data_IF_576285418045
#
_entry.id   IF_576285418045
#
_cell.length_a   1.000
_cell.length_b   1.000
_cell.length_c   1.000
_cell.angle_alpha   90.00
_cell.angle_beta   90.00
_cell.angle_gamma   90.00
#
_symmetry.space_group_name_H-M   'P 1'
#
loop_
_entity.id
_entity.type
_entity.pdbx_description
1 polymer ?
#
# COMPACT_ATOMS: atom_id res chain seq x y z
N UNK A 1 15.48 -2.98 34.07
CA UNK A 1 15.68 -1.95 34.21
C UNK A 1 16.30 -1.11 33.09
N UNK A 2 17.87 -1.60 33.20
CA UNK A 2 18.24 -0.97 32.32
C UNK A 2 17.84 -0.89 30.77
N UNK A 3 18.08 -2.10 30.15
CA UNK A 3 17.20 -2.36 29.10
C UNK A 3 16.23 -1.59 28.11
N UNK A 4 15.44 -1.53 28.85
CA UNK A 4 14.05 -0.51 28.69
C UNK A 4 14.59 1.16 28.51
N UNK A 5 15.13 1.39 29.32
CA UNK A 5 15.91 2.93 29.47
C UNK A 5 16.48 3.12 27.66
N UNK A 6 17.52 2.03 27.80
CA UNK A 6 18.71 2.02 25.96
C UNK A 6 18.06 2.10 24.98
N UNK A 7 17.35 1.52 24.82
CA UNK A 7 15.85 1.22 23.88
C UNK A 7 15.66 2.19 23.85
N UNK A 8 14.68 2.73 24.66
CA UNK A 8 13.78 4.25 24.46
C UNK A 8 15.01 5.52 24.31
N UNK A 9 16.04 5.60 24.75
CA UNK A 9 17.11 6.24 24.32
C UNK A 9 17.33 6.58 23.00
N UNK A 10 17.97 5.63 22.34
CA UNK A 10 18.10 4.41 20.88
C UNK A 10 16.72 4.98 20.02
N UNK A 11 15.33 5.02 20.24
CA UNK A 11 13.93 5.15 19.44
C UNK A 11 14.21 7.06 19.37
N UNK A 12 14.49 7.66 20.26
CA UNK A 12 14.63 9.39 20.62
C UNK A 12 15.74 9.94 19.71
N UNK A 13 17.27 9.37 19.63
CA UNK A 13 18.08 9.40 18.60
C UNK A 13 17.59 9.19 17.21
N UNK A 14 16.93 8.21 17.00
CA UNK A 14 16.91 7.99 15.83
C UNK A 14 15.49 9.10 15.36
N UNK A 15 14.62 9.47 15.88
CA UNK A 15 13.32 10.09 16.01
C UNK A 15 13.87 11.46 15.58
N UNK A 16 15.19 12.29 16.30
CA UNK A 16 15.79 13.41 16.20
C UNK A 16 16.40 13.05 14.35
N UNK A 17 17.25 12.00 14.57
CA UNK A 17 18.01 11.91 12.86
C UNK A 17 16.95 12.09 11.87
N UNK A 18 15.59 11.69 12.21
CA UNK A 18 14.69 11.64 10.92
C UNK A 18 14.01 13.11 10.93
N UNK A 19 13.35 13.55 11.50
CA UNK A 19 13.11 14.93 11.92
C UNK A 19 14.21 15.71 10.92
N UNK A 20 15.13 15.80 11.77
CA UNK A 20 16.08 16.69 10.82
C UNK A 20 16.72 16.53 9.21
N UNK A 21 16.47 15.18 8.94
CA UNK A 21 16.73 14.86 7.70
C UNK A 21 15.31 15.54 6.60
N UNK A 22 14.39 14.82 6.90
CA UNK A 22 12.90 15.31 6.40
C UNK A 22 13.32 17.03 6.65
N UNK A 23 13.09 18.07 7.41
CA UNK A 23 13.28 19.21 7.30
C UNK A 23 14.47 19.70 6.49
N UNK A 24 15.55 19.65 6.57
CA UNK A 24 16.71 19.37 5.59
C UNK A 24 15.71 19.43 3.89
N UNK A 25 15.24 18.11 4.00
CA UNK A 25 14.66 18.21 2.34
C UNK A 25 13.69 18.74 1.73
N UNK A 26 12.72 18.59 2.87
CA UNK A 26 11.42 19.41 2.60
C UNK A 26 11.06 20.69 3.26
N UNK A 27 11.85 21.10 4.24
CA UNK A 27 11.88 22.63 4.93
C UNK A 27 10.93 22.52 6.07
N UNK A 28 9.68 23.06 5.86
CA UNK A 28 8.26 23.44 6.65
C UNK A 28 7.46 22.76 5.77
N UNK A 29 7.54 22.03 4.72
CA UNK A 29 6.30 21.46 4.44
C UNK A 29 6.40 19.88 4.57
N UNK A 30 5.34 19.68 4.01
CA UNK A 30 4.78 18.12 4.16
C UNK A 30 5.06 17.88 5.69
N UNK A 31 4.99 18.31 6.87
CA UNK A 31 4.75 18.07 8.33
C UNK A 31 4.08 16.68 8.48
N UNK A 32 3.06 16.52 7.89
CA UNK A 32 1.69 15.74 8.07
C UNK A 32 2.16 14.32 7.95
N UNK A 33 3.30 14.40 6.82
CA UNK A 33 4.06 13.39 5.98
C UNK A 33 4.68 13.02 7.21
N UNK A 34 5.52 13.92 7.61
CA UNK A 34 6.79 13.23 8.73
C UNK A 34 5.92 12.93 9.95
N UNK A 35 5.38 13.17 9.85
CA UNK A 35 3.85 12.22 11.48
C UNK A 35 3.35 10.94 11.01
N UNK A 36 3.22 10.87 9.95
CA UNK A 36 3.10 9.32 9.18
C UNK A 36 4.20 8.54 9.19
N UNK A 37 5.39 9.31 8.99
CA UNK A 37 6.71 8.23 8.90
C UNK A 37 7.02 8.13 9.97
N UNK A 38 6.98 8.82 10.98
CA UNK A 38 7.54 8.25 12.75
C UNK A 38 6.74 7.22 13.12
N UNK A 39 4.92 7.43 12.89
CA UNK A 39 4.11 6.49 13.45
C UNK A 39 4.46 4.97 12.62
N UNK A 40 4.77 5.07 11.63
CA UNK A 40 5.67 4.07 10.96
C UNK A 40 6.74 3.04 11.04
N UNK A 41 7.23 4.51 11.81
CA UNK A 41 9.12 3.91 12.07
C UNK A 41 8.84 2.81 13.39
N UNK A 42 7.81 3.12 14.26
CA UNK A 42 8.03 3.16 15.70
C UNK A 42 7.38 1.94 15.70
N UNK A 43 6.52 1.08 14.95
CA UNK A 43 5.83 -0.40 15.09
C UNK A 43 6.56 -1.53 14.39
N UNK A 44 7.64 -0.97 13.44
CA UNK A 44 8.89 -1.90 13.00
C UNK A 44 9.85 -1.65 13.15
N UNK A 45 10.93 -2.64 13.19
CA UNK A 45 12.42 -2.21 13.10
C UNK A 45 13.04 -2.18 11.74
N UNK A 46 13.67 -0.89 11.63
CA UNK A 46 14.35 -0.68 10.44
C UNK A 46 15.43 0.28 10.59
N UNK A 47 16.33 0.20 9.15
CA UNK A 47 17.44 0.86 9.02
C UNK A 47 17.43 2.19 9.21
N UNK A 48 18.04 2.95 9.66
CA UNK A 48 18.09 4.78 10.40
C UNK A 48 18.78 4.96 8.94
N UNK A 49 19.61 4.16 8.46
CA UNK A 49 20.76 4.93 7.08
C UNK A 49 19.78 4.69 6.16
N UNK A 50 19.32 3.39 5.48
CA UNK A 50 18.26 3.24 4.87
C UNK A 50 17.13 4.77 4.49
N UNK A 51 16.49 4.76 5.79
CA UNK A 51 15.23 5.92 5.75
C UNK A 51 15.95 7.38 5.69
N UNK A 52 16.84 7.55 5.96
CA UNK A 52 17.76 8.43 5.68
C UNK A 52 18.13 9.26 5.02
N UNK A 53 18.52 7.76 3.81
CA UNK A 53 19.24 7.74 2.37
C UNK A 53 17.57 8.00 1.47
N UNK A 54 16.72 7.35 2.03
CA UNK A 54 15.22 7.35 1.15
C UNK A 54 14.86 9.05 1.13
N UNK A 55 14.70 9.40 2.32
CA UNK A 55 14.36 10.63 2.86
C UNK A 55 14.96 11.83 1.68
N UNK A 56 16.43 11.74 1.73
CA UNK A 56 17.57 12.60 1.36
C UNK A 56 16.81 13.03 -0.82
N UNK A 57 16.61 11.70 -0.95
CA UNK A 57 16.01 10.71 -2.44
C UNK A 57 14.52 11.38 -2.57
N UNK A 58 13.96 11.86 -1.69
CA UNK A 58 12.85 12.10 -1.96
C UNK A 58 11.42 10.92 -1.90
N UNK A 59 11.84 10.06 -1.78
CA UNK A 59 11.33 8.45 -2.02
C UNK A 59 9.98 8.57 -1.16
N UNK A 60 8.78 8.57 -1.78
CA UNK A 60 7.41 8.86 -1.26
C UNK A 60 7.52 7.78 0.03
N UNK A 61 6.91 8.70 1.21
CA UNK A 61 6.98 8.12 2.59
C UNK A 61 6.35 6.52 2.52
N UNK A 62 5.22 6.39 1.70
CA UNK A 62 4.74 4.79 1.29
C UNK A 62 5.18 3.74 0.92
N UNK A 63 6.03 3.90 0.15
CA UNK A 63 7.36 3.40 -0.38
C UNK A 63 8.65 3.15 0.35
N UNK A 64 8.74 4.04 1.88
CA UNK A 64 10.06 4.01 3.14
C UNK A 64 9.06 3.21 3.45
N UNK A 65 7.95 3.12 3.72
CA UNK A 65 6.60 2.28 5.06
C UNK A 65 6.49 0.60 4.42
N UNK A 66 6.95 1.26 3.48
CA UNK A 66 6.46 -0.43 2.59
C UNK A 66 4.62 -1.05 2.66
N UNK A 67 4.32 -0.02 2.91
CA UNK A 67 2.69 -0.10 3.06
C UNK A 67 1.70 1.38 3.54
N UNK A 68 0.64 1.14 2.78
CA UNK A 68 0.23 2.31 2.95
C UNK A 68 -1.83 1.41 3.32
N UNK A 69 -2.64 2.94 3.82
CA UNK A 69 -4.47 2.71 3.71
C UNK A 69 -4.60 3.05 2.48
N UNK A 70 -5.82 2.35 2.27
CA UNK A 70 -6.63 2.64 1.48
C UNK A 70 -8.18 1.84 1.76
N UNK A 71 -8.83 2.59 1.29
CA UNK A 71 -10.35 2.16 2.04
C UNK A 71 -10.50 1.34 3.08
N UNK A 72 -10.88 0.21 3.35
CA UNK A 72 -10.66 -0.33 4.70
C UNK A 72 -9.71 -1.13 4.98
N UNK A 73 -8.82 -1.28 4.17
CA UNK A 73 -7.28 -1.53 4.44
C UNK A 73 -6.20 -1.39 4.51
N UNK A 74 -5.53 -2.31 4.90
CA UNK A 74 -3.99 -1.67 4.84
C UNK A 74 -3.16 -2.52 3.87
N UNK A 75 -2.80 -1.79 2.29
CA UNK A 75 -1.57 -2.75 1.77
C UNK A 75 -0.46 -2.57 1.96
N UNK A 76 0.41 -3.88 1.43
CA UNK A 76 1.86 -3.29 1.22
C UNK A 76 1.99 -3.01 -0.04
N UNK A 77 3.01 -2.32 -0.08
CA UNK A 77 3.74 -1.21 -1.19
C UNK A 77 5.00 -1.46 -1.62
N UNK A 78 5.64 -1.51 -2.59
CA UNK A 78 6.55 -1.11 -2.86
C UNK A 78 6.76 -0.33 -4.35
N UNK A 79 7.91 -0.06 -4.86
CA UNK A 79 8.18 1.10 -6.23
C UNK A 79 7.87 -0.11 -7.57
N UNK A 80 6.97 -1.10 -7.33
CA UNK A 80 6.70 -1.66 -8.58
C UNK A 80 4.81 -1.71 -8.49
N UNK A 81 4.34 -0.73 -7.72
CA UNK A 81 3.28 -0.46 -7.66
C UNK A 81 2.90 0.78 -7.58
N UNK A 82 1.23 1.52 -8.00
CA UNK A 82 1.34 2.65 -8.24
C UNK A 82 0.88 2.82 -6.59
N UNK A 83 0.80 3.90 -5.79
CA UNK A 83 0.59 4.15 -4.60
C UNK A 83 -1.09 4.80 -4.40
N UNK A 84 -2.14 3.67 -3.54
CA UNK A 84 -3.30 3.98 -4.04
C UNK A 84 -3.87 5.37 -3.75
N UNK A 85 -4.54 6.18 -4.51
CA UNK A 85 -5.35 7.31 -4.38
C UNK A 85 -6.27 7.51 -3.78
N UNK A 86 -6.71 8.20 -2.62
CA UNK A 86 -8.58 8.63 -1.97
C UNK A 86 -9.13 8.73 -2.88
N UNK A 87 -8.93 9.36 -3.94
CA UNK A 87 -9.82 9.55 -5.22
C UNK A 87 -10.80 8.24 -5.40
N UNK A 88 -9.84 7.50 -5.99
CA UNK A 88 -9.82 6.34 -6.12
C UNK A 88 -10.86 4.65 -5.35
N UNK A 89 -11.18 5.74 -4.09
CA UNK A 89 -11.77 4.91 -3.33
C UNK A 89 -13.34 5.12 -3.50
N UNK A 90 -13.58 6.35 -3.99
CA UNK A 90 -14.81 7.15 -4.75
C UNK A 90 -15.31 6.05 -5.74
N UNK A 91 -14.60 5.63 -6.46
CA UNK A 91 -14.44 4.53 -7.54
C UNK A 91 -15.22 2.95 -6.76
N UNK A 92 -14.42 2.11 -5.55
CA UNK A 92 -14.69 1.35 -5.13
C UNK A 92 -16.21 1.07 -4.60
N UNK A 93 -16.05 2.59 -3.82
CA UNK A 93 -18.05 3.09 -3.32
C UNK A 93 -18.60 3.15 -4.33
N UNK A 94 -18.66 3.25 -5.21
CA UNK A 94 -19.50 3.37 -6.92
C UNK A 94 -19.79 2.10 -7.08
N UNK A 95 -18.60 1.13 -7.21
CA UNK A 95 -19.12 -0.22 -7.59
C UNK A 95 -19.65 -1.28 -6.28
N UNK A 96 -19.61 -1.07 -5.29
CA UNK A 96 -19.79 -1.79 -3.97
C UNK A 96 -21.96 -1.31 -4.15
N UNK A 97 -21.80 -0.10 -4.16
CA UNK A 97 -23.17 0.23 -4.20
C UNK A 97 -24.69 0.31 -5.54
N UNK A 98 -23.72 0.27 -6.57
CA UNK A 98 -24.49 0.32 -8.03
C UNK A 98 -24.06 -1.10 -8.70
N UNK A 99 -23.23 -2.31 -8.59
CA UNK A 99 -22.74 -3.22 -9.52
C UNK A 99 -22.95 -4.52 -8.34
N UNK A 100 -23.93 -4.60 -7.28
CA UNK A 100 -23.62 -5.98 -6.26
C UNK A 100 -24.58 -7.14 -6.52
N UNK A 101 -25.26 -6.91 -7.97
CA UNK A 101 -25.55 -8.06 -8.61
C UNK A 101 -24.53 -8.46 -9.77
N UNK A 102 -23.94 -7.90 -10.21
CA UNK A 102 -22.73 -8.59 -10.90
C UNK A 102 -21.98 -9.90 -10.59
N UNK A 103 -21.89 -10.86 -11.00
CA UNK A 103 -21.53 -11.84 -10.82
C UNK A 103 -20.09 -12.16 -11.38
N UNK A 104 -19.11 -11.33 -11.86
CA UNK A 104 -18.29 -11.27 -12.50
C UNK A 104 -17.76 -9.97 -12.47
N UNK A 105 -16.24 -9.38 -11.98
CA UNK A 105 -15.82 -8.15 -12.30
C UNK A 105 -14.35 -8.09 -12.84
N UNK A 106 -13.97 -7.16 -13.82
CA UNK A 106 -12.66 -7.46 -13.78
C UNK A 106 -12.19 -6.13 -13.27
N UNK A 107 -10.86 -6.04 -13.18
CA UNK A 107 -10.08 -5.12 -12.87
C UNK A 107 -8.93 -4.80 -12.94
N UNK A 108 -8.49 -3.88 -14.29
CA UNK A 108 -7.28 -4.15 -15.43
C UNK A 108 -6.31 -3.02 -15.12
N UNK A 109 -5.32 -3.78 -14.78
CA UNK A 109 -3.85 -3.11 -14.59
C UNK A 109 -3.99 -3.12 -12.94
N UNK A 110 -4.47 -3.61 -12.09
CA UNK A 110 -4.76 -4.17 -10.50
C UNK A 110 -3.45 -3.54 -9.58
N UNK A 111 -2.37 -3.37 -9.82
CA UNK A 111 -1.11 -3.03 -9.29
C UNK A 111 -0.73 -3.60 -7.74
N UNK A 112 -1.12 -3.42 -6.75
CA UNK A 112 -1.75 -3.93 -6.01
C UNK A 112 -2.43 -4.84 -5.03
N UNK A 113 -3.36 -4.48 -5.99
CA UNK A 113 -4.66 -5.31 -5.98
C UNK A 113 -5.64 -4.84 -5.04
N UNK A 114 -5.10 -3.48 -4.29
CA UNK A 114 -6.39 -3.08 -3.56
C UNK A 114 -7.75 -2.80 -4.14
N UNK A 115 -8.28 -2.25 -5.36
CA UNK A 115 -9.27 -2.05 -5.56
C UNK A 115 -10.03 -3.37 -5.79
N UNK A 116 -9.40 -4.16 -6.55
CA UNK A 116 -10.09 -5.64 -6.61
C UNK A 116 -10.11 -6.12 -4.88
N UNK A 117 -9.15 -5.87 -4.20
CA UNK A 117 -9.59 -6.84 -3.02
C UNK A 117 -10.86 -6.32 -2.08
N UNK A 118 -10.80 -4.88 -2.30
CA UNK A 118 -12.13 -4.16 -1.47
C UNK A 118 -13.58 -4.54 -1.88
N UNK A 119 -13.31 -4.36 -3.39
CA UNK A 119 -14.56 -4.83 -3.83
C UNK A 119 -14.77 -6.26 -3.43
N UNK A 120 -13.90 -7.22 -3.47
CA UNK A 120 -14.05 -8.50 -2.94
C UNK A 120 -14.69 -9.15 -1.76
N UNK A 121 -14.50 -7.99 -0.18
CA UNK A 121 -14.56 -8.35 0.73
C UNK A 121 -15.72 -7.06 0.88
N UNK A 122 -16.45 -6.95 -0.31
CA UNK A 122 -18.17 -6.21 -0.13
C UNK A 122 -19.00 -7.16 -0.60
N UNK A 123 -18.42 -7.69 -2.08
CA UNK A 123 -19.19 -8.13 -2.71
C UNK A 123 -18.89 -9.86 -3.21
N UNK A 124 -19.56 -9.98 -1.59
CA UNK A 124 -19.02 -11.75 -1.66
C UNK A 124 -19.45 -13.03 -2.43
N UNK A 125 -20.94 -12.92 -3.73
CA UNK A 125 -21.42 -13.52 -4.44
C UNK A 125 -20.54 -13.26 -5.70
N UNK A 126 -19.89 -11.95 -6.02
CA UNK A 126 -18.90 -11.95 -7.13
C UNK A 126 -17.62 -12.26 -7.42
N UNK A 127 -17.43 -12.94 -8.48
CA UNK A 127 -16.43 -13.54 -8.94
C UNK A 127 -15.16 -12.36 -9.20
N UNK A 128 -14.10 -12.00 -8.55
CA UNK A 128 -13.47 -10.86 -9.26
C UNK A 128 -11.97 -11.37 -9.67
N UNK A 129 -11.70 -10.88 -10.88
CA UNK A 129 -10.36 -11.35 -11.43
C UNK A 129 -9.63 -9.56 -11.30
N UNK A 130 -8.37 -9.80 -11.33
CA UNK A 130 -7.40 -8.61 -11.32
C UNK A 130 -6.40 -9.40 -12.71
N UNK A 131 -6.08 -8.33 -13.25
CA UNK A 131 -4.80 -8.43 -14.48
C UNK A 131 -3.98 -7.03 -14.07
N UNK A 132 -2.60 -7.29 -14.24
CA UNK A 132 -1.39 -6.69 -15.16
C UNK A 132 -0.41 -6.94 -15.31
N UNK A 133 0.18 -6.38 -16.69
CA UNK A 133 0.89 -6.63 -17.13
C UNK A 133 2.72 -6.72 -16.48
N UNK A 134 2.41 -6.38 -15.06
CA UNK A 134 3.85 -6.75 -14.31
C UNK A 134 3.79 -7.81 -13.41
N UNK A 135 4.28 -9.02 -13.35
CA UNK A 135 4.78 -9.84 -12.66
C UNK A 135 4.68 -9.85 -11.08
N UNK A 136 6.12 -8.43 -11.06
CA UNK A 136 5.87 -7.86 -9.93
C UNK A 136 5.19 -7.33 -9.48
N UNK A 137 3.94 -6.24 -9.60
CA UNK A 137 2.55 -6.06 -9.45
C UNK A 137 1.78 -6.91 -8.53
N UNK A 138 1.48 -8.18 -9.45
CA UNK A 138 1.47 -9.20 -9.25
C UNK A 138 1.42 -9.99 -8.12
N UNK A 139 3.02 -10.16 -8.06
CA UNK A 139 3.09 -10.76 -6.32
C UNK A 139 2.91 -9.42 -5.59
N UNK A 140 3.32 -8.53 -5.45
CA UNK A 140 1.92 -7.58 -4.24
C UNK A 140 1.07 -7.97 -4.22
N UNK A 141 0.17 -7.94 -4.99
CA UNK A 141 -1.31 -7.66 -5.13
C UNK A 141 -1.63 -9.64 -4.75
N UNK A 142 -0.46 -10.22 -4.68
CA UNK A 142 -1.02 -11.64 -4.43
C UNK A 142 -0.77 -11.66 -3.06
N UNK A 143 0.14 -10.91 -2.63
CA UNK A 143 0.48 -10.66 -0.48
C UNK A 143 -0.50 -10.10 -0.16
N UNK A 144 -1.04 -8.92 -0.81
CA UNK A 144 -2.14 -8.37 0.04
C UNK A 144 -3.60 -9.20 -0.42
N UNK A 145 -3.66 -10.09 -1.02
CA UNK A 145 -5.05 -11.07 -1.04
C UNK A 145 -4.68 -12.10 -0.13
N UNK A 146 -3.57 -12.29 0.54
CA UNK A 146 -3.31 -13.66 1.75
C UNK A 146 -4.42 -13.81 2.70
N UNK A 147 -4.74 -12.23 3.10
CA UNK A 147 -5.73 -12.18 4.05
C UNK A 147 -7.39 -11.81 4.14
N UNK A 148 -7.18 -11.94 2.37
CA UNK A 148 -8.85 -11.62 2.16
C UNK A 148 -9.58 -13.15 2.22
N UNK A 149 -10.88 -12.55 3.00
CA UNK A 149 -11.76 -14.05 3.32
C UNK A 149 -12.60 -14.42 1.93
N UNK A 150 -12.11 -13.58 0.74
CA UNK A 150 -12.85 -13.88 -0.88
C UNK A 150 -12.04 -13.37 -1.41
N UNK A 151 -11.12 -14.60 -2.10
CA UNK A 151 -9.69 -14.02 -2.24
C UNK A 151 -10.08 -13.81 -4.06
N UNK A 152 -9.34 -12.65 -4.41
CA UNK A 152 -8.84 -11.99 -5.54
C UNK A 152 -8.15 -13.23 -6.62
N UNK A 153 -8.51 -13.58 -8.10
CA UNK A 153 -7.90 -14.53 -8.95
C UNK A 153 -7.02 -13.38 -9.80
N UNK A 154 -5.47 -13.40 -9.66
CA UNK A 154 -4.73 -12.39 -9.96
C UNK A 154 -4.14 -13.11 -11.28
N UNK A 155 -4.34 -12.66 -12.45
CA UNK A 155 -3.99 -13.33 -13.59
C UNK A 155 -2.75 -12.32 -14.28
N UNK A 156 -1.58 -12.99 -14.70
CA UNK A 156 -0.83 -11.90 -15.66
C UNK A 156 -0.79 -12.08 -16.97
N UNK A 157 -1.44 -10.51 -17.39
CA UNK A 157 -2.12 -10.41 -18.89
C UNK A 157 -1.60 -9.20 -19.12
N UNK A 158 -2.02 -8.84 -20.68
CA UNK A 158 -1.40 -7.58 -21.63
C UNK A 158 -2.92 -7.12 -21.74
N UNK A 159 -3.31 -6.08 -20.86
CA UNK A 159 -4.79 -6.09 -20.74
C UNK A 159 -6.16 -7.19 -21.06
N UNK A 160 -6.17 -7.88 -22.14
CA UNK A 160 -7.50 -8.95 -22.31
C UNK A 160 -7.43 -10.23 -22.54
N UNK A 161 -5.07 -10.18 -23.12
CA UNK A 161 -5.00 -11.01 -23.43
C UNK A 161 -4.75 -12.69 -23.23
N UNK A 162 -4.93 -12.75 -21.72
CA UNK A 162 -5.20 -14.15 -21.14
C UNK A 162 -6.33 -14.48 -20.36
N UNK A 163 -7.55 -13.09 -20.90
CA UNK A 163 -9.25 -13.25 -20.47
C UNK A 163 -9.82 -14.21 -21.29
N UNK A 164 -9.94 -15.31 -21.11
CA UNK A 164 -11.43 -16.07 -21.81
C UNK A 164 -12.58 -15.43 -21.52
N UNK A 165 -13.46 -15.76 -22.81
CA UNK A 165 -14.31 -14.73 -23.02
C UNK A 165 -15.19 -15.02 -21.92
N UNK A 166 -16.42 -14.44 -21.42
CA UNK A 166 -17.39 -14.72 -20.19
C UNK A 166 -18.08 -14.70 -21.09
#
# INVERSE_FOLDING_TARGET
MQRSSLKSKKIKEQEIAVKKAWRSTYKNSYEEGLYFLLQGLNEEEFSLDKVLHQIKNKIPIQYILKKWFFYDGEYILNNHVLIPRPETEVLVNHIIQNFSSCRTILDLGTGSGCIAIEISKKLLNSKITGTDISKRALEIANTNNLQSSNPVNFILSDWFSEIDEC
#
